data_IF_701042303442
#
_entry.id   IF_701042303442
#
_cell.length_a   1.000
_cell.length_b   1.000
_cell.length_c   1.000
_cell.angle_alpha   90.00
_cell.angle_beta   90.00
_cell.angle_gamma   90.00
#
_symmetry.space_group_name_H-M   'P 1'
#
loop_
_entity.id
_entity.type
_entity.pdbx_description
1 polymer ?
#
# COMPACT_ATOMS: atom_id res chain seq x y z
N UNK A 1 -15.11 1.53 -11.87
CA UNK A 1 -14.90 2.94 -10.70
C UNK A 1 -15.99 3.40 -11.60
N UNK A 2 -16.45 3.39 -12.80
CA UNK A 2 -17.76 4.43 -13.64
C UNK A 2 -18.84 4.42 -12.91
N UNK A 3 -19.51 3.95 -11.99
CA UNK A 3 -20.94 3.78 -11.37
C UNK A 3 -20.57 4.54 -10.30
N UNK A 4 -19.27 4.83 -9.53
CA UNK A 4 -19.46 5.17 -8.23
C UNK A 4 -19.35 6.68 -7.89
N UNK A 5 -19.58 7.74 -9.34
CA UNK A 5 -18.95 9.07 -8.34
C UNK A 5 -20.53 9.60 -9.02
N UNK A 6 -21.22 9.07 -9.59
CA UNK A 6 -22.42 9.54 -10.30
C UNK A 6 -23.86 8.52 -9.25
N UNK A 7 -23.76 8.00 -8.39
CA UNK A 7 -24.44 7.50 -7.40
C UNK A 7 -25.15 8.59 -6.07
N UNK A 8 -26.48 9.16 -6.38
CA UNK A 8 -27.23 9.98 -5.98
C UNK A 8 -27.67 9.59 -4.55
N UNK A 9 -27.38 8.27 -4.13
CA UNK A 9 -28.01 7.67 -3.36
C UNK A 9 -26.71 7.78 -1.98
N UNK A 10 -25.55 8.30 -2.11
CA UNK A 10 -24.80 8.52 -1.30
C UNK A 10 -24.36 9.88 -0.84
N UNK A 11 -25.20 10.83 0.14
CA UNK A 11 -24.71 12.08 0.61
C UNK A 11 -23.28 11.83 1.40
N UNK A 12 -22.60 11.22 0.78
CA UNK A 12 -20.94 11.20 1.53
C UNK A 12 -20.36 12.15 0.99
N UNK A 13 -19.96 12.94 2.39
CA UNK A 13 -19.04 14.09 1.49
C UNK A 13 -17.91 13.91 0.96
N UNK A 14 -17.21 12.61 1.31
CA UNK A 14 -16.45 12.45 0.43
C UNK A 14 -16.10 10.66 0.48
N UNK A 15 -15.39 10.10 -0.61
CA UNK A 15 -15.45 9.24 -1.24
C UNK A 15 -14.31 8.25 -0.69
N UNK A 16 -13.82 7.50 0.01
CA UNK A 16 -12.79 6.21 0.34
C UNK A 16 -12.32 5.21 -0.78
N UNK A 17 -11.67 5.46 -1.54
CA UNK A 17 -10.71 4.39 -2.24
C UNK A 17 -9.54 3.78 -1.16
N UNK A 18 -9.27 2.09 -1.71
CA UNK A 18 -8.18 1.28 -1.47
C UNK A 18 -7.10 1.83 -2.08
N UNK A 19 -6.03 1.53 -1.01
CA UNK A 19 -4.98 2.01 -1.82
C UNK A 19 -4.34 2.57 -2.94
N UNK A 20 -3.74 3.55 -3.43
CA UNK A 20 -3.63 3.79 -4.99
C UNK A 20 -2.34 3.42 -5.25
N UNK A 21 -1.38 2.99 -3.93
CA UNK A 21 -0.22 2.66 -4.87
C UNK A 21 0.28 1.57 -5.01
N UNK A 22 1.48 0.87 -5.57
CA UNK A 22 1.81 -0.38 -6.29
C UNK A 22 1.60 -1.58 -4.95
N UNK A 23 1.22 -2.35 -5.46
CA UNK A 23 0.97 -3.44 -4.73
C UNK A 23 1.59 -4.80 -4.50
N UNK A 24 1.80 -5.79 -4.02
CA UNK A 24 2.08 -7.44 -4.71
C UNK A 24 0.79 -7.87 -5.27
N UNK A 25 0.59 -8.42 -5.71
CA UNK A 25 -0.25 -9.04 -6.66
C UNK A 25 -0.71 -10.17 -5.93
N UNK A 26 -0.11 -11.25 -5.45
CA UNK A 26 -0.39 -12.07 -4.98
C UNK A 26 -1.05 -12.72 -3.52
N UNK A 27 -1.09 -11.55 -2.98
CA UNK A 27 -1.72 -11.33 -1.45
C UNK A 27 -2.68 -10.65 -1.62
N UNK A 28 -3.74 -11.12 -0.99
CA UNK A 28 -5.25 -10.28 -0.65
C UNK A 28 -4.86 -9.42 0.41
N UNK A 29 -3.84 -8.73 1.08
CA UNK A 29 -3.39 -8.26 1.65
C UNK A 29 -2.51 -6.76 0.58
N UNK A 30 -3.10 -5.60 0.82
CA UNK A 30 -2.66 -4.61 -0.13
C UNK A 30 -1.56 -4.21 0.24
N UNK A 31 -0.56 -4.91 0.46
CA UNK A 31 0.97 -4.52 0.90
C UNK A 31 1.74 -3.55 -0.20
N UNK A 32 2.16 -2.62 0.14
CA UNK A 32 2.91 -1.60 -0.26
C UNK A 32 4.11 -2.47 -1.03
N UNK A 33 4.53 -2.48 -2.39
CA UNK A 33 6.02 -2.70 -3.26
C UNK A 33 6.53 -0.93 -3.71
N UNK A 34 5.78 -0.36 -3.27
CA UNK A 34 6.27 1.21 -4.41
C UNK A 34 4.76 2.34 -4.12
N UNK A 35 5.42 3.57 -3.87
CA UNK A 35 4.38 4.68 -4.47
C UNK A 35 4.21 5.16 -5.73
N UNK A 36 3.85 4.47 -6.55
CA UNK A 36 4.01 4.29 -8.01
C UNK A 36 2.32 4.26 -7.35
N UNK A 37 1.24 5.25 -8.39
CA UNK A 37 -0.33 5.00 -8.24
C UNK A 37 -0.57 4.05 -9.49
N UNK A 38 0.23 2.66 -8.88
CA UNK A 38 -0.70 2.27 -10.01
C UNK A 38 -1.18 0.51 -9.11
N UNK A 39 -2.37 0.25 -9.01
CA UNK A 39 -2.57 -0.89 -8.12
C UNK A 39 -3.86 -1.80 -9.05
N UNK A 40 -4.03 -2.70 -8.25
CA UNK A 40 -5.24 -3.79 -8.85
C UNK A 40 -6.78 -2.76 -9.19
N UNK A 41 -7.13 -1.49 -8.91
CA UNK A 41 -8.13 -0.59 -9.23
C UNK A 41 -7.70 0.10 -10.18
N UNK A 42 -6.26 0.36 -10.99
CA UNK A 42 -6.22 1.25 -12.33
C UNK A 42 -5.01 2.07 -12.18
N UNK A 43 -4.32 2.33 -13.24
CA UNK A 43 -3.00 3.03 -13.12
C UNK A 43 -3.20 4.94 -13.00
N UNK A 44 -2.37 5.18 -12.51
CA UNK A 44 -2.40 6.73 -12.29
C UNK A 44 -2.89 7.98 -13.32
N UNK A 45 -3.31 7.26 -14.55
CA UNK A 45 -4.01 8.25 -15.32
C UNK A 45 -5.42 7.54 -15.03
N UNK A 46 -6.00 6.15 -14.83
CA UNK A 46 -7.16 6.09 -14.61
C UNK A 46 -7.62 6.89 -13.24
N UNK A 47 -6.98 6.84 -12.36
CA UNK A 47 -6.91 7.29 -11.23
C UNK A 47 -7.05 8.63 -11.51
N UNK A 48 -5.93 9.50 -12.06
CA UNK A 48 -6.85 10.83 -12.28
C UNK A 48 -7.88 11.53 -13.17
N UNK A 49 -8.01 10.43 -13.88
CA UNK A 49 -9.58 10.65 -14.52
C UNK A 49 -10.84 10.49 -13.67
N UNK A 50 -10.80 9.18 -12.73
CA UNK A 50 -11.88 8.76 -11.37
C UNK A 50 -11.73 10.34 -10.64
N UNK A 51 -10.60 11.24 -10.15
CA UNK A 51 -10.34 12.11 -9.45
C UNK A 51 -11.49 13.52 -10.28
N UNK A 52 -10.91 13.75 -11.84
CA UNK A 52 -11.02 14.30 -12.43
C UNK A 52 -12.98 14.85 -12.23
N UNK A 53 -13.46 13.17 -12.52
CA UNK A 53 -14.82 13.09 -12.91
C UNK A 53 -15.47 13.48 -11.58
N UNK A 54 -14.90 13.32 -10.43
CA UNK A 54 -15.59 13.06 -9.14
C UNK A 54 -15.11 14.26 -8.48
N UNK A 55 -14.59 15.44 -9.32
CA UNK A 55 -14.33 17.08 -8.20
C UNK A 55 -15.20 17.54 -7.64
N UNK A 56 -16.65 17.53 -7.81
CA UNK A 56 -17.53 17.56 -6.82
C UNK A 56 -17.84 17.10 -5.57
N UNK A 57 -16.84 16.13 -5.02
CA UNK A 57 -16.87 15.28 -3.90
C UNK A 57 -15.27 15.24 -3.49
N UNK A 58 -15.01 15.09 -2.34
CA UNK A 58 -14.08 14.63 -1.54
C UNK A 58 -13.13 13.12 -2.00
N UNK A 59 -11.76 13.26 -2.41
CA UNK A 59 -11.35 11.66 -2.56
C UNK A 59 -10.86 11.35 -1.53
N UNK A 60 -11.00 10.23 -0.93
CA UNK A 60 -9.93 9.85 0.42
C UNK A 60 -8.89 8.84 -0.12
N UNK A 61 -7.56 8.98 0.03
CA UNK A 61 -7.02 7.15 -0.64
C UNK A 61 -7.17 6.92 1.20
N UNK A 62 -7.12 5.44 0.84
CA UNK A 62 -6.47 4.90 1.64
C UNK A 62 -4.86 4.64 2.02
N UNK A 63 -4.13 5.27 2.72
CA UNK A 63 -2.33 5.03 2.53
C UNK A 63 -1.80 4.19 3.74
N UNK A 64 -1.21 3.71 3.14
CA UNK A 64 -0.62 2.16 3.65
C UNK A 64 1.20 2.46 3.82
N UNK A 65 1.48 3.43 4.81
CA UNK A 65 3.14 3.89 5.12
C UNK A 65 3.79 3.44 6.15
N UNK A 66 3.24 1.89 6.74
CA UNK A 66 3.66 1.80 7.90
C UNK A 66 4.33 0.52 8.27
N UNK A 67 4.54 -0.10 6.95
CA UNK A 67 4.88 -1.55 6.23
C UNK A 67 4.89 -1.69 4.66
N UNK A 68 5.60 -2.43 4.23
CA UNK A 68 6.03 -2.77 3.02
C UNK A 68 5.01 -3.96 3.15
N UNK A 69 5.61 -5.37 2.17
CA UNK A 69 5.38 -6.92 2.33
C UNK A 69 5.96 -7.83 3.32
N UNK A 70 5.13 -8.49 3.67
CA UNK A 70 5.90 -9.26 4.54
C UNK A 70 6.77 -9.83 4.44
N UNK A 71 7.60 -10.30 5.56
CA UNK A 71 9.41 -10.80 5.12
C UNK A 71 9.54 -12.19 4.74
N UNK A 72 8.30 -13.14 4.72
CA UNK A 72 8.62 -14.29 4.49
C UNK A 72 7.74 -14.02 2.57
N UNK A 73 7.32 -12.84 1.97
CA UNK A 73 7.23 -12.94 0.46
C UNK A 73 8.25 -13.16 0.27
N UNK A 74 8.02 -14.77 -0.75
CA UNK A 74 8.92 -14.79 -1.87
C UNK A 74 9.18 -13.84 -3.41
N UNK A 75 10.72 -13.74 -3.11
CA UNK A 75 11.49 -12.96 -4.36
C UNK A 75 11.04 -13.08 -5.85
N UNK A 76 10.34 -14.19 -6.06
CA UNK A 76 9.48 -13.83 -7.73
C UNK A 76 8.08 -13.54 -7.78
N UNK A 77 7.46 -13.09 -6.44
CA UNK A 77 6.16 -12.01 -6.79
C UNK A 77 6.01 -11.14 -6.91
N UNK A 78 5.36 -10.87 -8.29
CA UNK A 78 4.88 -9.57 -8.87
C UNK A 78 4.48 -8.84 -8.20
N UNK A 79 5.10 -7.74 -9.11
CA UNK A 79 4.27 -6.20 -8.45
C UNK A 79 3.12 -5.56 -9.43
N UNK A 80 2.01 -4.88 -9.31
CA UNK A 80 0.87 -4.27 -10.00
C UNK A 80 1.60 -3.38 -11.60
N UNK A 81 2.94 -3.30 -10.62
CA UNK A 81 3.77 -2.33 -12.24
C UNK A 81 5.13 -2.86 -12.69
N UNK A 82 5.06 -4.42 -11.95
CA UNK A 82 6.31 -5.22 -12.25
C UNK A 82 7.50 -4.10 -11.32
N UNK A 83 7.59 -3.54 -10.86
CA UNK A 83 8.23 -3.35 -9.84
C UNK A 83 9.16 -4.36 -9.50
N UNK A 84 10.24 -4.25 -9.12
CA UNK A 84 11.71 -5.28 -8.49
C UNK A 84 11.57 -5.05 -7.15
N UNK A 85 11.23 -5.69 -6.40
CA UNK A 85 11.48 -5.98 -4.74
C UNK A 85 11.92 -7.00 -4.31
N UNK A 86 12.91 -7.19 -3.09
CA UNK A 86 12.89 -9.03 -2.49
C UNK A 86 12.51 -8.35 -1.18
N UNK A 87 11.45 -9.08 -0.29
CA UNK A 87 11.37 -9.09 1.04
C UNK A 87 12.45 -9.65 2.36
N UNK A 88 12.79 -10.92 2.10
CA UNK A 88 14.34 -11.47 2.85
C UNK A 88 15.37 -10.56 2.57
N UNK A 89 15.54 -9.80 1.49
CA UNK A 89 17.05 -8.45 1.83
C UNK A 89 16.26 -7.52 2.27
N UNK A 90 14.88 -6.99 1.97
CA UNK A 90 14.58 -5.70 2.38
C UNK A 90 15.09 -4.87 1.49
N UNK A 91 14.74 -5.54 -0.13
CA UNK A 91 15.13 -4.21 -0.91
C UNK A 91 14.02 -3.83 -1.72
N UNK A 92 13.88 -2.62 -1.74
CA UNK A 92 13.14 -1.58 -2.25
C UNK A 92 12.84 -0.47 -3.17
N UNK A 93 13.99 -0.71 -4.21
CA UNK A 93 14.62 0.21 -5.02
C UNK A 93 13.78 1.06 -5.34
N UNK A 94 12.35 1.13 -6.03
CA UNK A 94 11.11 1.44 -6.59
C UNK A 94 11.03 3.43 -5.54
N UNK A 95 11.23 2.83 -3.84
CA UNK A 95 11.32 3.83 -2.83
C UNK A 95 12.57 3.96 -2.56
N UNK A 96 13.39 3.78 -3.26
CA UNK A 96 14.64 4.04 -2.41
C UNK A 96 14.85 3.18 -0.89
N UNK A 97 13.98 2.38 -0.27
CA UNK A 97 14.22 1.49 1.01
C UNK A 97 15.38 -0.01 0.61
N UNK A 98 16.21 0.05 1.46
CA UNK A 98 17.03 -1.01 2.00
C UNK A 98 16.47 -1.56 3.49
N UNK A 99 17.57 -2.49 3.64
CA UNK A 99 17.43 -3.00 5.12
C UNK A 99 17.62 -1.85 6.11
N UNK A 100 18.34 -0.99 5.99
CA UNK A 100 18.71 -0.31 6.96
C UNK A 100 17.34 1.11 7.11
N UNK A 101 16.13 0.99 6.42
CA UNK A 101 15.29 1.44 6.41
C UNK A 101 14.02 0.91 6.84
N UNK A 102 14.17 -0.36 7.37
CA UNK A 102 13.45 -1.58 8.26
C UNK A 102 13.80 -1.17 10.21
N UNK A 103 12.81 -1.38 10.68
CA UNK A 103 12.85 -1.50 12.20
C UNK A 103 14.07 -3.01 12.45
N UNK A 104 14.67 -3.35 11.94
CA UNK A 104 15.18 -5.01 12.26
C UNK A 104 15.70 -5.10 13.70
N UNK A 105 16.52 -3.81 13.65
CA UNK A 105 17.55 -3.55 14.86
C UNK A 105 16.57 -2.75 16.14
N UNK A 106 15.62 -2.22 15.75
CA UNK A 106 15.34 -1.71 16.89
C UNK A 106 13.83 -2.50 17.51
N UNK A 107 13.55 -3.38 16.86
CA UNK A 107 12.84 -4.46 17.27
C UNK A 107 13.20 -5.63 18.57
N UNK A 108 13.27 -5.63 19.46
CA UNK A 108 13.21 -6.47 20.10
C UNK A 108 12.48 -7.58 20.92
N UNK A 109 11.83 -8.14 19.90
CA UNK A 109 11.02 -8.75 20.48
C UNK A 109 11.81 -10.15 20.01
N UNK A 110 11.98 -11.08 20.20
CA UNK A 110 12.72 -12.96 20.61
C UNK A 110 11.60 -13.43 18.60
N UNK A 111 11.01 -13.09 17.98
CA UNK A 111 10.11 -13.34 16.65
C UNK A 111 10.68 -11.94 15.98
N UNK A 112 10.86 -11.08 16.34
CA UNK A 112 10.98 -9.86 15.36
C UNK A 112 9.53 -9.53 14.74
N UNK A 113 8.33 -9.87 15.77
CA UNK A 113 7.41 -9.09 15.39
C UNK A 113 6.88 -8.42 16.50
N UNK A 114 5.03 -7.98 16.84
CA UNK A 114 4.40 -7.31 17.70
C UNK A 114 3.97 -8.72 18.27
N UNK A 115 4.60 -8.77 19.81
CA UNK A 115 4.10 -10.04 20.85
C UNK A 115 3.14 -9.17 21.73
N UNK A 116 3.32 -8.06 22.05
CA UNK A 116 2.94 -7.50 23.21
C UNK A 116 2.59 -5.74 23.27
N UNK A 117 1.25 -6.12 22.66
CA UNK A 117 0.70 -4.68 22.83
C UNK A 117 0.65 -3.32 23.69
N UNK A 118 1.15 -3.76 25.22
CA UNK A 118 1.49 -3.15 26.19
C UNK A 118 2.74 -2.39 26.15
N UNK A 119 3.55 -2.63 24.82
CA UNK A 119 5.54 -2.41 24.79
C UNK A 119 5.01 -1.82 24.19
N UNK A 120 5.14 -0.44 24.22
CA UNK A 120 5.53 0.56 23.48
C UNK A 120 6.75 0.95 21.89
N UNK A 121 7.65 -0.20 22.36
CA UNK A 121 8.78 -0.32 21.55
C UNK A 121 8.25 -1.01 20.26
N UNK A 122 6.97 -1.49 20.28
CA UNK A 122 6.42 -3.17 20.01
C UNK A 122 5.85 -2.25 18.74
N UNK A 123 5.21 -1.12 18.94
CA UNK A 123 3.81 -0.51 18.20
C UNK A 123 4.48 0.39 17.19
#
# INVERSE_FOLDING_TARGET
>A
MVRWCSDPLLLLQHREISPPSEQIVVSKASSPVSYWLCSRSGTEQELGEVISRCNHVKICADVVIHHTCASDTVEDRLSTRGSYFTATREEFPSVPYSSADFNDDECTSGGGNIENYRDIYQL
#
